data_IF_947178919968
#
_entry.id   IF_947178919968
#
_cell.length_a   1.000
_cell.length_b   1.000
_cell.length_c   1.000
_cell.angle_alpha   90.00
_cell.angle_beta   90.00
_cell.angle_gamma   90.00
#
_symmetry.space_group_name_H-M   'P 1'
#
loop_
_entity.id
_entity.type
_entity.pdbx_description
1 polymer ?
#
# COMPACT_ATOMS: atom_id res chain seq x y z
N UNK A 1 101.53 37.17 -21.06
CA UNK A 1 101.63 36.38 -19.60
C UNK A 1 102.31 36.52 -18.68
N UNK A 2 101.55 37.60 -17.53
CA UNK A 2 101.95 38.32 -16.65
C UNK A 2 103.09 37.65 -15.54
N UNK A 3 103.57 37.95 -14.92
CA UNK A 3 105.01 37.46 -13.63
C UNK A 3 103.60 38.26 -12.91
N UNK A 4 102.98 38.16 -11.96
CA UNK A 4 102.13 38.75 -11.10
C UNK A 4 103.64 38.99 -9.59
N UNK A 5 103.93 40.26 -9.54
CA UNK A 5 104.47 40.55 -8.51
C UNK A 5 104.25 39.53 -6.83
N UNK A 6 104.56 39.19 -6.47
CA UNK A 6 104.26 38.17 -5.10
C UNK A 6 104.47 39.56 -4.45
N UNK A 7 103.66 39.79 -3.39
CA UNK A 7 103.86 40.39 -2.16
C UNK A 7 104.75 40.12 -1.35
N UNK A 8 105.78 40.73 -0.61
CA UNK A 8 106.73 40.41 0.20
C UNK A 8 106.09 39.55 1.63
N UNK A 9 107.02 39.31 2.40
CA UNK A 9 106.70 38.44 3.50
C UNK A 9 105.95 39.72 4.61
N UNK A 10 106.44 40.43 4.80
CA UNK A 10 106.13 41.95 5.26
C UNK A 10 104.50 41.91 5.32
N UNK A 11 103.79 41.69 4.05
CA UNK A 11 102.50 42.34 3.52
C UNK A 11 101.63 40.79 3.38
N UNK A 12 101.56 40.33 5.09
CA UNK A 12 101.00 38.72 5.01
C UNK A 12 99.29 39.83 5.32
N UNK A 13 97.79 38.80 5.12
CA UNK A 13 96.92 39.20 5.41
C UNK A 13 96.50 39.02 7.11
N UNK A 14 96.66 40.74 7.66
CA UNK A 14 96.40 40.90 9.01
C UNK A 14 94.45 40.26 9.28
N UNK A 15 94.75 39.66 10.40
CA UNK A 15 93.61 39.75 11.46
C UNK A 15 92.14 40.66 10.85
N UNK A 16 90.68 40.68 10.59
CA UNK A 16 89.66 41.52 9.91
C UNK A 16 89.95 42.37 9.34
N UNK A 17 91.25 41.99 8.01
CA UNK A 17 91.21 42.66 7.12
C UNK A 17 90.13 42.75 6.27
N UNK A 18 89.52 41.55 5.61
CA UNK A 18 88.59 41.10 5.26
C UNK A 18 87.52 41.24 4.96
N UNK A 19 86.66 42.15 4.05
CA UNK A 19 85.22 42.83 4.58
C UNK A 19 84.41 41.61 4.40
N UNK A 20 83.46 40.66 5.57
CA UNK A 20 83.08 39.74 5.31
C UNK A 20 81.17 40.58 5.31
N UNK A 21 80.63 40.46 4.38
CA UNK A 21 79.18 41.03 3.78
C UNK A 21 78.67 39.82 5.11
N UNK A 22 77.96 39.94 5.92
CA UNK A 22 76.62 38.81 6.50
C UNK A 22 75.47 39.60 6.54
N UNK A 23 74.51 38.70 5.50
CA UNK A 23 73.47 39.37 5.42
C UNK A 23 72.62 39.52 6.69
N UNK A 24 71.77 40.97 7.27
CA UNK A 24 71.10 41.35 8.19
C UNK A 24 69.87 40.52 7.99
N UNK A 25 69.38 38.90 8.73
CA UNK A 25 68.61 38.47 8.44
C UNK A 25 67.19 39.13 9.88
N UNK A 26 65.92 39.83 9.34
CA UNK A 26 64.86 40.18 10.82
C UNK A 26 64.19 38.09 11.04
N UNK A 27 64.56 38.44 12.51
CA UNK A 27 64.43 36.87 12.68
C UNK A 27 63.17 37.10 13.22
N UNK A 28 62.12 36.64 11.82
CA UNK A 28 60.49 36.25 12.49
C UNK A 28 60.83 35.09 13.16
N UNK A 29 60.38 35.06 14.34
CA UNK A 29 60.28 33.60 14.94
C UNK A 29 58.61 33.12 15.10
N UNK A 30 58.64 32.50 13.75
CA UNK A 30 57.27 31.15 13.49
C UNK A 30 57.52 29.98 14.46
N UNK A 31 56.84 31.09 15.56
CA UNK A 31 55.85 30.15 16.41
C UNK A 31 56.39 28.54 16.93
N UNK A 32 56.78 28.62 17.94
CA UNK A 32 57.00 27.33 18.87
C UNK A 32 57.26 27.92 20.10
N UNK A 33 56.39 28.81 20.69
CA UNK A 33 55.86 29.36 22.17
C UNK A 33 54.72 27.84 22.11
N UNK A 34 54.69 26.77 23.03
CA UNK A 34 54.10 26.34 23.50
C UNK A 34 53.29 27.45 24.49
N UNK A 35 51.77 27.30 24.40
CA UNK A 35 51.36 28.08 25.39
C UNK A 35 51.92 28.00 26.72
N UNK A 36 52.24 29.17 27.29
CA UNK A 36 52.80 29.38 29.03
C UNK A 36 50.88 28.67 29.93
N UNK A 37 51.54 27.99 30.71
CA UNK A 37 50.48 27.36 31.29
C UNK A 37 50.14 28.40 32.39
N UNK A 38 49.08 29.02 32.56
CA UNK A 38 48.77 30.28 33.07
C UNK A 38 48.24 29.43 34.17
N UNK A 39 49.52 29.70 35.56
CA UNK A 39 48.48 28.80 36.86
C UNK A 39 47.27 29.86 37.12
N UNK A 40 46.30 29.50 37.65
CA UNK A 40 44.90 29.97 38.14
C UNK A 40 45.49 30.75 38.86
N UNK A 41 45.41 31.94 38.91
CA UNK A 41 45.88 33.25 39.58
C UNK A 41 44.95 32.56 41.41
N UNK A 42 45.60 32.80 42.52
CA UNK A 42 45.32 32.68 43.64
C UNK A 42 43.77 32.13 43.80
N UNK A 43 43.73 31.09 43.48
CA UNK A 43 41.92 30.28 44.04
C UNK A 43 41.35 31.57 44.58
N UNK A 44 40.30 32.09 43.79
CA UNK A 44 39.14 32.49 44.54
C UNK A 44 38.67 31.59 45.70
N UNK A 45 38.53 32.13 46.88
CA UNK A 45 37.96 31.86 47.80
C UNK A 45 36.49 30.91 47.54
N UNK A 46 36.51 29.70 47.08
CA UNK A 46 35.26 29.13 47.74
C UNK A 46 35.02 29.08 48.83
N UNK A 47 33.49 30.38 48.81
CA UNK A 47 32.85 30.58 50.26
C UNK A 47 32.14 29.14 50.48
N UNK A 48 33.10 28.73 52.27
CA UNK A 48 32.50 27.36 52.04
C UNK A 48 30.79 27.36 52.15
N UNK A 49 31.05 26.03 51.08
CA UNK A 49 29.31 25.30 51.06
C UNK A 49 28.97 25.37 52.54
N UNK A 50 27.92 26.16 52.63
CA UNK A 50 27.35 25.64 53.84
C UNK A 50 27.40 23.60 54.22
N UNK A 51 27.97 23.16 55.45
CA UNK A 51 27.84 22.20 55.10
C UNK A 51 26.10 21.39 55.99
N UNK A 52 26.14 20.47 54.51
CA UNK A 52 24.62 20.22 54.64
C UNK A 52 24.18 19.06 55.87
N UNK A 53 23.10 19.40 56.34
CA UNK A 53 22.45 19.02 57.75
C UNK A 53 22.42 16.99 56.96
N UNK A 54 22.81 16.38 57.50
CA UNK A 54 22.79 15.06 56.82
C UNK A 54 21.23 14.19 57.55
N UNK A 55 21.41 14.78 58.80
CA UNK A 55 19.95 14.09 59.76
C UNK A 55 18.70 15.09 58.85
N UNK A 56 18.66 16.28 58.52
CA UNK A 56 18.00 16.89 58.06
C UNK A 56 17.01 15.80 56.64
N UNK A 57 18.48 15.96 56.14
CA UNK A 57 18.37 15.25 54.25
C UNK A 57 17.91 13.92 54.42
N UNK A 58 17.84 12.96 56.06
CA UNK A 58 17.79 11.50 56.20
C UNK A 58 16.74 11.40 56.59
N UNK A 59 15.84 12.83 57.31
CA UNK A 59 14.12 12.36 57.34
C UNK A 59 13.19 12.76 56.39
N UNK A 60 13.99 14.01 55.26
CA UNK A 60 13.25 14.13 54.17
C UNK A 60 13.70 12.82 53.00
N UNK A 61 14.54 12.28 53.53
CA UNK A 61 14.19 10.74 52.48
C UNK A 61 13.69 10.23 52.95
N UNK A 62 13.77 9.70 53.85
CA UNK A 62 12.67 8.50 54.52
C UNK A 62 10.72 9.35 54.33
N UNK A 63 10.47 10.36 54.41
CA UNK A 63 9.07 11.16 54.38
C UNK A 63 8.77 10.42 52.29
N UNK A 64 9.88 10.48 51.62
CA UNK A 64 9.80 10.18 50.45
C UNK A 64 9.77 9.15 49.79
N UNK A 65 10.33 7.86 50.73
CA UNK A 65 10.43 6.84 50.54
C UNK A 65 9.53 5.28 50.06
N UNK A 66 9.20 5.48 49.14
CA UNK A 66 7.59 4.99 48.78
C UNK A 66 7.80 3.06 49.56
N UNK A 67 7.04 2.79 49.82
CA UNK A 67 7.11 1.22 50.48
C UNK A 67 7.11 0.58 49.12
N UNK A 68 8.11 -0.44 49.39
CA UNK A 68 8.21 -1.87 48.34
C UNK A 68 6.99 -2.45 48.45
N UNK A 69 6.73 -3.02 46.86
CA UNK A 69 5.23 -3.61 46.73
C UNK A 69 5.27 -5.03 47.60
N UNK A 70 3.69 -5.19 48.17
CA UNK A 70 3.77 -6.48 48.94
C UNK A 70 3.93 -7.46 48.15
N UNK A 71 4.65 -8.36 48.47
CA UNK A 71 5.15 -9.83 47.60
C UNK A 71 3.31 -10.58 47.47
N UNK A 72 3.00 -11.11 46.35
CA UNK A 72 1.83 -11.16 46.12
C UNK A 72 1.74 -12.60 46.94
N UNK A 73 0.20 -12.97 47.37
CA UNK A 73 -0.34 -14.01 47.78
C UNK A 73 0.45 -15.15 47.23
N UNK A 74 1.47 -16.18 48.05
CA UNK A 74 1.77 -17.31 47.20
C UNK A 74 0.26 -18.31 47.67
N UNK A 75 -0.31 -18.89 46.37
CA UNK A 75 -1.09 -19.72 46.73
C UNK A 75 -0.71 -20.80 45.87
N UNK A 76 -0.54 -22.04 46.75
CA UNK A 76 -0.10 -23.33 46.13
C UNK A 76 -0.91 -24.74 46.42
N UNK A 77 -1.35 -25.22 45.20
CA UNK A 77 -2.63 -26.49 45.11
C UNK A 77 -1.82 -27.90 45.69
N UNK A 78 -0.77 -27.76 45.49
CA UNK A 78 0.39 -29.62 46.18
C UNK A 78 1.75 -28.99 46.90
N UNK A 79 1.73 -29.60 48.07
CA UNK A 79 3.56 -29.12 48.24
C UNK A 79 4.53 -30.22 47.05
N UNK A 80 5.45 -29.13 46.89
CA UNK A 80 6.22 -28.34 46.15
C UNK A 80 5.39 -28.18 44.55
N UNK A 81 3.94 -27.98 44.45
CA UNK A 81 3.55 -27.37 42.55
C UNK A 81 4.03 -26.04 42.52
N UNK A 82 3.61 -25.47 41.51
CA UNK A 82 3.60 -24.53 41.11
C UNK A 82 3.36 -22.75 41.86
N UNK A 83 3.79 -21.85 42.11
CA UNK A 83 3.42 -20.90 43.14
C UNK A 83 2.74 -19.34 42.50
N UNK A 84 2.21 -19.93 41.28
CA UNK A 84 2.19 -18.67 40.68
C UNK A 84 0.12 -18.46 40.08
N UNK A 85 -0.05 -19.71 41.04
CA UNK A 85 -1.83 -19.59 40.08
C UNK A 85 -2.49 -18.43 41.04
N UNK A 86 -2.63 -17.39 40.29
CA UNK A 86 -3.79 -16.27 40.92
C UNK A 86 -4.68 -17.15 40.40
N UNK A 87 -5.35 -17.26 41.23
CA UNK A 87 -7.02 -17.63 41.07
C UNK A 87 -7.67 -16.40 41.07
N UNK A 88 -7.33 -15.58 40.60
CA UNK A 88 -8.04 -14.29 40.66
C UNK A 88 -9.01 -14.26 39.01
N UNK A 89 -9.99 -13.78 39.16
CA UNK A 89 -10.50 -14.08 37.72
C UNK A 89 -10.18 -12.74 37.40
N UNK A 90 -9.00 -12.76 36.04
CA UNK A 90 -8.41 -11.65 35.33
C UNK A 90 -9.63 -11.13 34.52
N UNK A 91 -10.54 -11.34 33.71
CA UNK A 91 -11.17 -11.22 32.67
C UNK A 91 -12.78 -10.68 33.27
N UNK A 92 -13.22 -11.01 34.72
CA UNK A 92 -14.40 -10.61 35.32
C UNK A 92 -15.02 -9.41 35.12
N UNK A 93 -13.04 -8.35 35.74
CA UNK A 93 -13.17 -7.25 35.41
C UNK A 93 -12.77 -6.25 34.28
N UNK A 94 -12.83 -7.09 33.30
CA UNK A 94 -11.53 -6.60 32.11
C UNK A 94 -13.01 -5.53 31.69
N UNK A 95 -12.36 -4.13 31.02
CA UNK A 95 -13.25 -2.93 30.22
C UNK A 95 -13.83 -3.89 29.06
N UNK A 96 -13.44 -4.94 28.30
CA UNK A 96 -14.22 -5.67 26.94
C UNK A 96 -15.26 -6.86 27.74
N UNK A 97 -15.50 -7.11 28.92
CA UNK A 97 -16.33 -7.99 29.63
C UNK A 97 -17.89 -8.14 29.17
N UNK A 98 -18.37 -8.95 29.02
CA UNK A 98 -19.92 -8.74 27.67
C UNK A 98 -20.17 -8.07 27.22
N UNK A 99 -18.67 -7.24 26.54
CA UNK A 99 -18.94 -6.64 25.28
C UNK A 99 -18.75 -7.28 24.03
N UNK A 100 -19.53 -7.00 23.12
CA UNK A 100 -19.44 -7.70 21.48
C UNK A 100 -17.84 -7.18 21.08
N UNK A 101 -17.23 -7.67 20.61
CA UNK A 101 -15.95 -7.44 20.10
C UNK A 101 -16.17 -6.81 18.75
N UNK A 102 -15.02 -5.30 18.67
CA UNK A 102 -15.40 -4.87 17.44
C UNK A 102 -15.56 -5.84 16.21
N UNK A 103 -14.38 -6.29 16.16
CA UNK A 103 -14.06 -7.29 14.75
C UNK A 103 -15.76 -8.18 14.23
N UNK A 104 -16.55 -8.39 15.41
CA UNK A 104 -17.69 -9.36 15.00
C UNK A 104 -18.81 -8.32 14.25
N UNK A 105 -19.12 -7.21 14.90
CA UNK A 105 -19.73 -5.62 14.39
C UNK A 105 -19.57 -5.74 12.85
N UNK A 106 -18.05 -5.42 12.77
CA UNK A 106 -17.89 -5.56 11.60
C UNK A 106 -18.23 -6.67 10.55
N UNK A 107 -17.93 -7.61 10.90
CA UNK A 107 -18.08 -8.89 9.90
C UNK A 107 -19.83 -8.33 9.72
N UNK A 108 -20.65 -8.25 10.25
CA UNK A 108 -21.93 -8.42 10.55
C UNK A 108 -22.07 -7.13 9.20
N UNK A 109 -22.07 -5.96 9.53
CA UNK A 109 -22.26 -5.16 8.48
C UNK A 109 -21.62 -5.51 7.09
N UNK A 110 -20.55 -6.04 7.33
CA UNK A 110 -20.06 -6.61 5.79
C UNK A 110 -20.81 -7.59 5.13
N UNK A 111 -21.35 -8.79 5.84
CA UNK A 111 -22.50 -9.45 5.41
C UNK A 111 -23.79 -9.11 4.78
N UNK A 112 -24.38 -7.66 5.70
CA UNK A 112 -25.21 -6.96 5.31
C UNK A 112 -25.13 -6.63 3.90
N UNK A 113 -23.90 -5.87 3.62
CA UNK A 113 -23.67 -5.07 2.80
C UNK A 113 -23.54 -6.00 1.69
N UNK A 114 -22.97 -7.19 1.40
CA UNK A 114 -23.11 -8.28 0.45
C UNK A 114 -24.50 -9.14 0.16
N UNK A 115 -24.85 -9.10 1.10
CA UNK A 115 -26.47 -9.03 0.61
C UNK A 115 -26.90 -8.20 0.04
N UNK A 116 -26.95 -7.00 0.61
CA UNK A 116 -28.19 -6.07 -0.30
C UNK A 116 -27.18 -5.47 -2.06
N UNK A 117 -25.71 -5.89 -2.33
CA UNK A 117 -25.67 -6.09 -3.64
C UNK A 117 -25.77 -7.16 -4.06
N UNK A 118 -25.63 -8.57 -3.57
CA UNK A 118 -26.23 -9.41 -4.21
C UNK A 118 -27.86 -9.43 -4.53
N UNK A 119 -29.05 -8.85 -4.02
CA UNK A 119 -30.00 -8.51 -4.23
C UNK A 119 -30.11 -7.62 -5.19
N UNK A 120 -29.47 -7.15 -5.66
CA UNK A 120 -28.99 -5.83 -6.88
C UNK A 120 -28.35 -6.10 -7.22
N UNK A 121 -29.20 -7.47 -8.38
CA UNK A 121 -28.39 -7.26 -9.12
C UNK A 121 -27.54 -6.23 -9.99
N UNK A 122 -26.31 -6.28 -10.51
CA UNK A 122 -25.80 -5.36 -11.36
C UNK A 122 -26.84 -5.08 -12.43
N UNK A 123 -27.20 -3.95 -12.66
CA UNK A 123 -28.20 -3.33 -13.68
C UNK A 123 -26.87 -3.06 -14.94
N UNK A 124 -25.94 -4.06 -15.51
CA UNK A 124 -25.90 -3.56 -16.92
C UNK A 124 -26.80 -3.90 -17.61
N UNK A 125 -27.72 -3.46 -18.65
CA UNK A 125 -29.04 -3.58 -19.09
C UNK A 125 -28.08 -4.81 -19.80
N UNK A 126 -28.54 -5.92 -20.17
CA UNK A 126 -28.55 -7.11 -20.83
C UNK A 126 -28.56 -6.55 -22.26
N UNK A 127 -27.68 -6.75 -23.16
CA UNK A 127 -27.93 -6.28 -24.75
C UNK A 127 -29.19 -7.37 -25.42
N UNK A 128 -30.02 -7.92 -24.92
CA UNK A 128 -31.02 -8.20 -24.88
C UNK A 128 -32.51 -7.41 -24.43
N UNK A 129 -33.17 -7.23 -25.20
CA UNK A 129 -34.41 -6.66 -25.19
C UNK A 129 -35.44 -7.24 -25.27
N UNK A 130 -36.42 -8.35 -24.11
CA UNK A 130 -37.97 -8.44 -24.85
C UNK A 130 -38.75 -8.08 -25.80
N UNK A 131 -39.05 -8.71 -26.81
CA UNK A 131 -40.38 -8.56 -27.92
C UNK A 131 -41.64 -8.54 -26.95
N UNK A 132 -42.70 -7.06 -27.36
CA UNK A 132 -43.76 -7.10 -26.71
C UNK A 132 -44.78 -8.09 -26.85
N UNK A 133 -45.72 -8.13 -26.31
CA UNK A 133 -47.05 -9.42 -27.12
C UNK A 133 -47.58 -8.68 -28.16
N UNK A 134 -47.45 -7.52 -28.14
CA UNK A 134 -48.21 -7.08 -29.16
C UNK A 134 -47.65 -6.65 -31.09
N UNK A 135 -46.05 -6.46 -30.54
CA UNK A 135 -44.83 -6.67 -31.42
C UNK A 135 -44.68 -8.02 -31.99
N UNK A 136 -44.98 -9.21 -31.20
CA UNK A 136 -44.99 -10.94 -31.65
C UNK A 136 -46.22 -11.28 -32.61
N UNK A 137 -47.26 -10.67 -31.87
CA UNK A 137 -48.66 -10.40 -32.78
C UNK A 137 -48.34 -10.53 -34.29
N UNK A 138 -48.12 -9.00 -34.30
CA UNK A 138 -47.75 -8.81 -35.92
C UNK A 138 -46.50 -9.16 -36.53
N UNK A 139 -45.77 -9.84 -36.05
CA UNK A 139 -44.90 -10.13 -36.92
C UNK A 139 -45.29 -11.94 -37.33
N UNK A 140 -46.18 -12.27 -36.27
CA UNK A 140 -46.54 -13.65 -36.33
C UNK A 140 -47.87 -13.37 -37.55
N UNK A 141 -48.73 -12.37 -37.27
CA UNK A 141 -49.49 -12.18 -38.65
C UNK A 141 -48.85 -11.71 -40.33
N UNK A 142 -48.11 -11.38 -39.93
CA UNK A 142 -47.08 -10.74 -40.79
C UNK A 142 -46.51 -12.40 -41.93
N UNK A 143 -45.87 -13.30 -41.16
CA UNK A 143 -45.40 -14.77 -41.51
C UNK A 143 -46.62 -15.38 -41.97
N UNK A 144 -47.87 -15.54 -41.15
CA UNK A 144 -48.53 -15.85 -42.14
C UNK A 144 -49.51 -15.47 -42.84
N UNK A 145 -49.47 -14.08 -43.27
CA UNK A 145 -49.41 -13.68 -44.67
C UNK A 145 -48.38 -13.82 -45.56
N UNK A 146 -47.40 -13.83 -45.25
CA UNK A 146 -46.75 -14.04 -46.52
C UNK A 146 -46.98 -16.03 -46.93
N UNK A 147 -46.96 -16.85 -45.92
CA UNK A 147 -47.34 -17.69 -46.11
C UNK A 147 -48.28 -18.48 -47.19
N UNK A 148 -49.62 -17.39 -46.63
CA UNK A 148 -50.53 -17.83 -47.96
C UNK A 148 -50.27 -17.27 -49.32
N UNK A 149 -49.27 -16.07 -49.47
CA UNK A 149 -48.56 -16.06 -50.54
C UNK A 149 -47.99 -17.04 -51.38
N UNK A 150 -46.97 -17.63 -50.27
CA UNK A 150 -46.02 -18.67 -51.28
C UNK A 150 -47.06 -20.04 -51.30
N UNK A 151 -48.09 -19.98 -50.32
CA UNK A 151 -49.06 -21.34 -51.42
C UNK A 151 -49.86 -20.64 -52.29
N UNK A 152 -50.33 -19.55 -52.61
CA UNK A 152 -50.49 -19.03 -53.83
C UNK A 152 -49.75 -19.28 -54.91
N UNK A 153 -48.78 -19.23 -54.72
CA UNK A 153 -47.74 -19.88 -55.57
C UNK A 153 -47.55 -20.72 -56.02
N UNK A 154 -47.45 -21.44 -55.30
CA UNK A 154 -47.31 -22.88 -55.32
C UNK A 154 -48.33 -23.63 -56.01
N UNK A 155 -49.73 -23.04 -55.65
CA UNK A 155 -50.88 -23.73 -55.58
C UNK A 155 -51.03 -23.42 -57.65
N UNK A 156 -50.14 -21.91 -57.62
CA UNK A 156 -50.17 -21.76 -59.29
C UNK A 156 -49.35 -22.36 -59.81
N UNK A 157 -48.61 -23.66 -59.87
CA UNK A 157 -47.90 -24.48 -60.19
C UNK A 157 -48.43 -25.37 -61.20
N UNK A 158 -48.31 -25.86 -62.33
CA UNK A 158 -48.92 -26.54 -63.03
C UNK A 158 -48.52 -28.08 -62.85
N UNK A 159 -49.71 -28.87 -62.79
CA UNK A 159 -49.59 -30.35 -62.44
C UNK A 159 -48.02 -30.95 -62.99
N UNK A 160 -48.15 -30.88 -64.17
CA UNK A 160 -46.75 -31.42 -65.07
C UNK A 160 -45.58 -30.71 -64.77
N UNK A 161 -44.82 -31.14 -64.13
CA UNK A 161 -43.52 -30.59 -63.25
C UNK A 161 -42.17 -31.61 -64.05
N UNK A 162 -42.11 -31.16 -65.43
CA UNK A 162 -41.03 -32.72 -65.70
C UNK A 162 -39.98 -31.56 -66.17
N UNK A 163 -39.95 -30.24 -66.54
CA UNK A 163 -38.68 -29.48 -67.01
C UNK A 163 -38.06 -29.10 -65.24
N UNK A 164 -36.86 -29.02 -65.71
CA UNK A 164 -35.80 -28.91 -64.90
C UNK A 164 -35.95 -27.36 -63.90
N UNK A 165 -36.16 -26.48 -64.95
CA UNK A 165 -36.75 -24.97 -64.07
C UNK A 165 -38.13 -24.91 -63.81
N UNK A 166 -39.06 -25.49 -63.74
CA UNK A 166 -40.32 -26.25 -62.71
C UNK A 166 -39.70 -26.95 -61.33
N UNK A 167 -39.23 -27.48 -61.37
CA UNK A 167 -38.54 -28.49 -60.24
C UNK A 167 -38.10 -27.51 -59.44
N UNK A 168 -36.81 -26.64 -59.84
CA UNK A 168 -36.33 -25.98 -58.81
C UNK A 168 -37.07 -24.58 -58.48
N UNK A 169 -38.21 -24.32 -59.60
CA UNK A 169 -39.20 -23.39 -58.78
C UNK A 169 -40.48 -24.28 -57.67
N UNK A 170 -40.15 -25.31 -58.16
CA UNK A 170 -41.07 -25.91 -56.62
C UNK A 170 -39.80 -25.99 -55.64
N UNK A 171 -39.09 -26.99 -56.32
CA UNK A 171 -37.82 -26.99 -54.82
C UNK A 171 -37.57 -25.42 -53.70
N UNK A 172 -37.79 -24.34 -54.61
CA UNK A 172 -37.26 -23.34 -53.70
C UNK A 172 -39.00 -22.61 -53.08
N UNK A 173 -39.62 -22.82 -53.40
CA UNK A 173 -40.83 -22.73 -52.73
C UNK A 173 -41.19 -23.75 -51.39
N UNK A 174 -40.86 -24.88 -52.02
CA UNK A 174 -41.12 -25.69 -50.55
C UNK A 174 -39.73 -25.51 -49.49
N UNK A 175 -38.65 -24.81 -50.22
CA UNK A 175 -37.68 -24.43 -48.94
C UNK A 175 -37.96 -23.16 -48.07
N UNK A 176 -38.44 -22.30 -49.00
CA UNK A 176 -39.48 -21.41 -48.16
C UNK A 176 -40.57 -21.76 -47.05
N UNK A 177 -41.54 -22.04 -47.51
CA UNK A 177 -42.49 -23.09 -46.31
C UNK A 177 -41.50 -23.96 -45.56
N UNK A 178 -40.81 -24.45 -45.14
CA UNK A 178 -39.51 -24.76 -44.73
C UNK A 178 -39.05 -24.19 -43.53
N UNK A 179 -38.68 -22.71 -44.15
CA UNK A 179 -38.27 -21.31 -43.01
C UNK A 179 -39.48 -21.26 -42.56
N UNK A 180 -40.65 -20.91 -42.91
CA UNK A 180 -41.68 -20.22 -42.43
C UNK A 180 -42.27 -20.92 -41.25
N UNK A 181 -42.09 -22.50 -41.55
CA UNK A 181 -42.86 -23.27 -40.53
C UNK A 181 -41.92 -23.00 -39.60
N UNK A 182 -40.48 -23.32 -39.72
CA UNK A 182 -39.63 -23.17 -38.25
C UNK A 182 -39.96 -21.53 -37.65
N UNK A 183 -39.99 -20.79 -38.09
CA UNK A 183 -39.93 -19.13 -37.96
C UNK A 183 -41.57 -19.06 -37.16
N UNK A 184 -42.88 -20.00 -37.38
CA UNK A 184 -43.65 -19.63 -37.09
C UNK A 184 -43.81 -20.42 -35.87
N UNK A 185 -42.89 -22.14 -35.70
CA UNK A 185 -43.31 -22.57 -34.57
C UNK A 185 -42.39 -22.00 -33.32
N UNK A 186 -41.16 -21.20 -33.97
CA UNK A 186 -40.23 -20.60 -33.02
C UNK A 186 -41.22 -19.97 -32.14
N UNK A 187 -41.76 -18.85 -32.73
CA UNK A 187 -42.61 -17.97 -32.38
C UNK A 187 -43.83 -18.43 -31.47
N UNK A 188 -44.78 -20.00 -31.81
CA UNK A 188 -45.89 -20.13 -31.24
C UNK A 188 -45.52 -20.58 -29.86
N UNK A 189 -44.67 -21.68 -30.06
CA UNK A 189 -43.77 -22.43 -28.78
C UNK A 189 -43.31 -21.72 -27.65
N UNK A 190 -42.56 -20.52 -27.82
CA UNK A 190 -41.86 -19.59 -26.88
C UNK A 190 -42.40 -18.47 -26.63
N UNK A 191 -43.31 -17.92 -25.60
CA UNK A 191 -43.68 -16.98 -25.02
C UNK A 191 -42.81 -15.84 -24.90
N UNK A 192 -41.46 -16.23 -24.43
CA UNK A 192 -40.26 -15.08 -24.11
C UNK A 192 -39.49 -15.18 -25.33
N UNK A 193 -39.05 -14.34 -25.93
CA UNK A 193 -38.26 -14.23 -26.78
C UNK A 193 -37.65 -12.92 -27.09
N UNK A 194 -36.45 -12.91 -27.04
CA UNK A 194 -35.31 -11.62 -26.70
C UNK A 194 -34.59 -11.50 -28.04
N UNK A 195 -34.27 -10.12 -28.05
CA UNK A 195 -33.66 -9.65 -29.17
C UNK A 195 -32.54 -8.89 -29.06
N UNK A 196 -31.33 -9.40 -29.29
CA UNK A 196 -30.12 -8.35 -29.55
C UNK A 196 -30.36 -6.88 -29.83
N UNK A 197 -30.09 -5.81 -29.36
CA UNK A 197 -30.22 -4.36 -30.12
C UNK A 197 -29.04 -4.46 -30.91
N UNK A 198 -28.81 -4.24 -31.58
CA UNK A 198 -27.50 -3.39 -32.34
C UNK A 198 -27.46 -1.90 -32.53
#
# INVERSE_FOLDING_TARGET
YAKLALNPPSQYLKKHTRPMLRAQVDHLCLGRHSPRRIFPAAMEYQKDKPKTNFVKTNVHHVDRMIPPERKVNRVVDMPRGHTDIDMTPVYEFGENFGKTPKYIIRRKYQLEQYQQKAEKPDEQPLPFLPISAQERLEILQGLKNYWSEVEREFRSLPLKIDTEPLKKRKSALEAKFKSLEKDIELLERHENIYVMKE
#
